data_IF_397019893157
#
_entry.id   IF_397019893157
#
_cell.length_a   1.000
_cell.length_b   1.000
_cell.length_c   1.000
_cell.angle_alpha   90.00
_cell.angle_beta   90.00
_cell.angle_gamma   90.00
#
_symmetry.space_group_name_H-M   'P 1'
#
loop_
_entity.id
_entity.type
_entity.pdbx_description
1 polymer ?
#
# COMPACT_ATOMS: atom_id res chain seq x y z
N UNK A 1 -2.00 22.07 41.69
CA UNK A 1 -3.13 21.65 41.20
C UNK A 1 -3.14 21.71 39.88
N UNK A 2 -3.50 20.87 39.63
CA UNK A 2 -2.40 19.66 37.86
C UNK A 2 -3.55 20.61 36.73
N UNK A 3 -3.19 21.13 35.75
CA UNK A 3 -3.61 21.98 34.53
C UNK A 3 -4.00 20.61 33.70
N UNK A 4 -4.82 20.27 33.41
CA UNK A 4 -5.68 18.68 32.66
C UNK A 4 -5.31 19.05 31.77
N UNK A 5 -4.34 18.20 30.75
CA UNK A 5 -3.98 17.60 30.15
C UNK A 5 -5.25 17.31 28.51
N UNK A 6 -5.15 18.34 27.67
CA UNK A 6 -5.56 18.33 26.33
C UNK A 6 -5.34 16.25 26.02
N UNK A 7 -5.98 16.41 26.04
CA UNK A 7 -6.22 14.61 25.21
C UNK A 7 -6.29 15.10 23.93
N UNK A 8 -5.63 15.52 22.80
CA UNK A 8 -6.28 15.79 21.84
C UNK A 8 -6.19 14.14 20.71
N UNK A 9 -7.11 13.49 21.10
CA UNK A 9 -7.53 12.55 20.50
C UNK A 9 -7.53 12.48 19.40
N UNK A 10 -6.54 11.57 18.61
CA UNK A 10 -5.77 11.89 17.22
C UNK A 10 -6.67 10.86 16.64
N UNK A 11 -8.11 11.30 16.01
CA UNK A 11 -9.20 10.75 15.08
C UNK A 11 -8.40 10.19 14.37
N UNK A 12 -7.93 9.77 13.42
CA UNK A 12 -6.79 9.04 12.51
C UNK A 12 -8.38 9.17 11.39
N UNK A 13 -8.11 10.27 10.31
CA UNK A 13 -8.99 10.61 9.52
C UNK A 13 -9.53 9.58 9.24
N UNK A 14 -9.14 8.22 8.47
CA UNK A 14 -9.35 7.02 7.77
C UNK A 14 -9.58 6.18 8.38
N UNK A 15 -10.56 5.56 8.73
CA UNK A 15 -11.04 4.65 9.66
C UNK A 15 -11.80 3.17 9.23
N UNK A 16 -12.44 3.20 8.08
CA UNK A 16 -12.88 2.43 6.65
C UNK A 16 -11.67 1.90 5.74
N UNK A 17 -10.80 1.41 5.98
CA UNK A 17 -9.85 0.65 5.18
C UNK A 17 -9.91 -0.76 4.37
N UNK A 18 -10.53 -1.16 3.68
CA UNK A 18 -10.96 -2.57 3.05
C UNK A 18 -9.75 -3.54 3.59
N UNK A 19 -9.90 -4.63 3.92
CA UNK A 19 -8.51 -5.95 4.19
C UNK A 19 -7.88 -6.41 2.82
N UNK A 20 -9.01 -6.16 1.65
CA UNK A 20 -7.90 -6.16 0.73
C UNK A 20 -7.27 -5.05 0.36
N UNK A 21 -7.45 -3.87 0.69
CA UNK A 21 -6.60 -2.23 0.38
C UNK A 21 -5.21 -2.66 1.38
N UNK A 22 -5.40 -3.13 2.83
CA UNK A 22 -4.34 -3.63 3.32
C UNK A 22 -3.65 -4.18 2.75
N UNK A 23 -3.54 -5.49 2.18
CA UNK A 23 -3.50 -6.42 1.66
C UNK A 23 -2.87 -6.15 0.19
N UNK A 24 -3.43 -5.21 -0.59
CA UNK A 24 -2.64 -4.65 -1.67
C UNK A 24 -1.26 -4.02 -1.57
N UNK A 25 -1.38 -3.04 -0.73
CA UNK A 25 -0.27 -2.65 0.23
C UNK A 25 0.85 -3.31 0.59
N UNK A 26 0.96 -4.68 1.03
CA UNK A 26 1.71 -5.41 1.82
C UNK A 26 2.55 -5.75 0.59
N UNK A 27 1.98 -6.33 -0.76
CA UNK A 27 2.82 -6.50 -1.35
C UNK A 27 3.39 -5.80 -2.03
N UNK A 28 2.83 -4.44 -2.64
CA UNK A 28 3.72 -3.25 -3.03
C UNK A 28 5.07 -2.91 -1.71
N UNK A 29 4.72 -3.11 -0.17
CA UNK A 29 5.81 -3.02 0.32
C UNK A 29 7.22 -4.30 -0.29
N UNK A 30 6.55 -5.25 -0.12
CA UNK A 30 7.54 -6.46 -0.57
C UNK A 30 8.25 -5.97 -1.80
N UNK A 31 7.62 -5.35 -2.72
CA UNK A 31 8.77 -5.07 -4.18
C UNK A 31 9.01 -4.45 -3.64
N UNK A 32 8.72 -3.35 -3.26
CA UNK A 32 9.67 -2.04 -2.71
C UNK A 32 10.94 -2.18 -1.93
N UNK A 33 11.11 -3.07 -1.04
CA UNK A 33 11.98 -3.85 -0.43
C UNK A 33 13.34 -4.76 -1.13
N UNK A 34 13.04 -5.09 -2.32
CA UNK A 34 13.32 -5.89 -2.78
C UNK A 34 14.92 -4.74 -3.73
N UNK A 35 16.18 -5.41 -3.75
CA UNK A 35 17.04 -4.89 -4.43
C UNK A 35 16.77 -4.40 -6.14
N UNK A 36 16.22 -5.43 -6.70
CA UNK A 36 15.78 -5.59 -8.12
C UNK A 36 14.42 -5.28 -8.43
N UNK A 37 13.71 -4.58 -7.32
CA UNK A 37 12.42 -4.13 -7.12
C UNK A 37 11.73 -3.09 -8.92
N UNK A 38 10.93 -3.39 -9.20
CA UNK A 38 10.18 -2.57 -10.46
C UNK A 38 9.60 -1.77 -10.43
N UNK A 39 9.35 -1.23 -9.13
CA UNK A 39 8.91 0.00 -8.83
C UNK A 39 9.45 -0.08 -6.79
N UNK A 40 9.32 1.61 -6.71
CA UNK A 40 9.11 1.64 -5.61
C UNK A 40 8.30 2.46 -5.01
N UNK A 41 7.37 2.02 -3.77
CA UNK A 41 6.25 2.39 -3.06
C UNK A 41 6.90 2.80 -1.61
N UNK A 42 7.21 4.09 -1.49
CA UNK A 42 7.96 4.54 -0.08
C UNK A 42 6.69 4.67 1.19
N UNK A 43 5.60 4.37 0.48
CA UNK A 43 4.04 4.65 1.54
C UNK A 43 3.44 3.36 1.72
N UNK A 44 3.78 2.41 1.14
CA UNK A 44 3.24 1.14 0.89
C UNK A 44 3.12 -0.07 2.46
N UNK A 45 4.61 0.09 3.57
CA UNK A 45 4.90 -0.35 4.16
C UNK A 45 4.00 0.51 5.52
N UNK A 46 3.77 1.69 5.79
CA UNK A 46 3.18 2.82 6.72
C UNK A 46 1.18 2.25 6.38
N UNK A 47 1.03 2.49 5.00
CA UNK A 47 -0.36 1.99 4.38
C UNK A 47 -0.83 0.46 4.54
N UNK A 48 -0.12 -0.41 4.70
CA UNK A 48 -0.26 -1.96 4.98
C UNK A 48 -0.84 -1.85 6.19
N UNK A 49 0.26 -1.25 7.06
CA UNK A 49 0.22 -1.49 8.85
C UNK A 49 -0.07 -3.17 9.23
N UNK A 50 -0.12 -2.66 10.89
CA UNK A 50 0.11 -4.66 11.25
C UNK A 50 -0.98 -5.14 10.63
N UNK A 51 -2.44 -4.80 10.55
CA UNK A 51 -3.45 -5.47 10.27
C UNK A 51 -3.26 -6.33 8.83
N UNK A 52 -2.55 -5.32 7.74
CA UNK A 52 -1.93 -5.91 6.35
C UNK A 52 -1.33 -7.38 6.73
N UNK A 53 -0.25 -7.02 7.15
CA UNK A 53 0.87 -8.15 7.55
C UNK A 53 0.17 -9.27 8.42
N UNK A 54 -0.93 -9.14 9.23
CA UNK A 54 -1.73 -10.11 9.97
C UNK A 54 -2.73 -10.85 8.14
N UNK A 55 -3.26 -10.02 7.66
CA UNK A 55 -3.86 -10.67 6.40
C UNK A 55 -3.42 -11.67 5.52
N UNK A 56 -1.73 -10.90 5.28
CA UNK A 56 -0.53 -11.60 4.57
C UNK A 56 -0.46 -13.32 5.14
N UNK A 57 -0.52 -13.16 6.69
CA UNK A 57 0.59 -14.44 7.02
C UNK A 57 -1.04 -15.39 7.07
N UNK A 58 -2.15 -14.51 7.08
CA UNK A 58 -3.55 -15.94 7.27
C UNK A 58 -3.93 -16.43 5.71
N UNK A 59 -4.04 -15.92 4.36
CA UNK A 59 -4.16 -16.23 2.88
C UNK A 59 -3.62 -16.97 2.56
N UNK A 60 -4.50 -18.40 2.04
CA UNK A 60 -4.00 -19.27 1.25
C UNK A 60 -2.96 -19.42 0.23
N UNK A 61 -1.55 -20.67 0.73
CA UNK A 61 -0.62 -20.60 0.10
C UNK A 61 -0.42 -20.03 -1.94
N UNK A 62 -1.76 -20.67 -2.59
CA UNK A 62 -1.81 -20.58 -4.27
C UNK A 62 -2.16 -18.79 -4.11
N UNK A 63 -1.97 -17.99 -2.97
CA UNK A 63 -2.36 -16.44 -3.00
C UNK A 63 -1.35 -15.73 -2.93
N UNK A 64 0.23 -16.72 -2.09
CA UNK A 64 1.19 -15.97 -1.72
C UNK A 64 1.94 -15.40 -2.34
N UNK A 65 2.05 -15.58 -3.92
CA UNK A 65 2.75 -15.19 -5.18
C UNK A 65 3.01 -14.00 -4.79
N UNK A 66 1.93 -13.21 -5.00
CA UNK A 66 1.82 -11.92 -4.74
C UNK A 66 2.44 -11.08 -6.28
N UNK A 67 2.74 -11.78 -7.49
CA UNK A 67 3.10 -11.11 -8.64
C UNK A 67 2.65 -10.77 -9.58
N UNK A 68 1.05 -11.14 -9.44
CA UNK A 68 -0.10 -10.18 -9.93
C UNK A 68 -0.19 -8.83 -9.70
N UNK A 69 -0.13 -8.97 -8.40
CA UNK A 69 -0.25 -7.23 -8.01
C UNK A 69 0.97 -6.45 -8.38
N UNK A 70 2.13 -7.01 -8.32
CA UNK A 70 3.53 -6.33 -8.34
C UNK A 70 3.19 -6.05 -9.94
N UNK A 71 2.94 -6.95 -11.04
CA UNK A 71 2.09 -6.46 -12.25
C UNK A 71 1.64 -5.84 -12.75
N UNK A 72 0.58 -5.49 -11.99
CA UNK A 72 -0.59 -4.66 -11.81
C UNK A 72 -0.74 -3.51 -11.40
N UNK A 73 0.79 -2.76 -10.85
CA UNK A 73 1.35 -1.83 -9.96
C UNK A 73 1.96 -1.08 -11.24
N UNK A 74 2.77 -1.90 -11.26
CA UNK A 74 3.86 -1.41 -12.71
C UNK A 74 2.73 -1.29 -13.75
N UNK A 75 2.04 -2.05 -14.50
CA UNK A 75 1.36 -1.66 -16.02
C UNK A 75 0.21 -0.43 -15.59
N UNK A 76 -0.14 -0.12 -14.36
CA UNK A 76 -0.95 0.93 -14.26
C UNK A 76 0.06 2.13 -14.13
N UNK A 77 1.10 2.16 -13.44
CA UNK A 77 2.29 3.43 -13.64
C UNK A 77 2.69 3.74 -14.83
N UNK A 78 3.05 2.76 -15.46
CA UNK A 78 3.40 3.01 -16.83
C UNK A 78 2.78 3.19 -18.05
N UNK A 79 1.23 2.91 -17.98
CA UNK A 79 0.15 3.87 -18.35
C UNK A 79 0.07 5.54 -18.03
N UNK A 80 -0.01 5.32 -16.82
CA UNK A 80 0.03 6.91 -15.80
C UNK A 80 1.24 7.73 -16.75
N UNK A 81 2.75 7.53 -16.84
CA UNK A 81 3.04 8.08 -16.89
C UNK A 81 3.48 8.00 -18.42
N UNK A 82 3.01 7.65 -19.37
CA UNK A 82 3.27 7.32 -20.33
C UNK A 82 1.77 8.45 -20.72
N UNK A 83 0.81 8.58 -20.22
CA UNK A 83 -0.72 9.54 -20.82
C UNK A 83 0.32 10.98 -19.78
N UNK A 84 0.47 11.05 -18.93
CA UNK A 84 1.90 12.23 -18.38
C UNK A 84 2.44 12.93 -19.53
N UNK A 85 3.52 11.26 -20.30
CA UNK A 85 4.00 12.38 -21.44
C UNK A 85 3.53 12.59 -22.67
N UNK A 86 2.53 11.76 -23.09
CA UNK A 86 1.56 12.61 -24.17
C UNK A 86 0.86 13.89 -23.77
N UNK A 87 0.90 13.98 -22.80
CA UNK A 87 -0.01 15.46 -22.52
C UNK A 87 -1.32 15.41 -21.52
N UNK A 88 -1.99 14.08 -21.56
CA UNK A 88 -3.34 13.93 -20.81
C UNK A 88 -4.34 14.46 -21.81
N UNK A 89 -3.79 14.56 -22.99
CA UNK A 89 -5.12 15.09 -23.74
C UNK A 89 -6.37 14.30 -24.48
N UNK A 90 -6.26 12.35 -24.22
CA UNK A 90 -7.10 11.94 -25.17
C UNK A 90 -7.72 11.06 -23.83
#
# INVERSE_FOLDING_TARGET
MGNEGHDGSSTTPVSNVSDTARWVAVYRAIESARPDAVFNDPYADRLAGARGREIVATVPRMMRSGWWMVARTKTIDDIITKAISDGCDR
#
